data_IF_835491422207
#
_entry.id   IF_835491422207
#
_cell.length_a   1.000
_cell.length_b   1.000
_cell.length_c   1.000
_cell.angle_alpha   90.00
_cell.angle_beta   90.00
_cell.angle_gamma   90.00
#
_symmetry.space_group_name_H-M   'P 1'
#
loop_
_entity.id
_entity.type
_entity.pdbx_description
1 polymer ?
#
# COMPACT_ATOMS: atom_id res chain seq x y z
N UNK A 1 -5.15 2.48 -17.48
CA UNK A 1 -4.69 2.37 -16.35
C UNK A 1 -3.91 1.17 -15.87
N UNK A 2 -2.46 1.46 -15.65
CA UNK A 2 -0.99 0.39 -15.37
C UNK A 2 -0.96 -0.23 -14.18
N UNK A 3 -1.26 0.15 -13.25
CA UNK A 3 -1.55 -0.71 -12.07
C UNK A 3 -2.32 0.10 -11.02
N UNK A 4 -2.82 -1.30 -9.89
CA UNK A 4 -4.01 -1.24 -8.98
C UNK A 4 -3.56 -1.21 -7.94
N UNK A 5 -4.08 -0.45 -6.70
CA UNK A 5 -3.85 -0.17 -5.40
C UNK A 5 -4.96 -0.81 -4.69
N UNK A 6 -4.94 -2.13 -4.09
CA UNK A 6 -5.84 -2.94 -3.16
C UNK A 6 -5.79 -2.33 -1.64
N UNK A 7 -6.72 -1.78 -1.03
CA UNK A 7 -7.09 -0.70 0.22
C UNK A 7 -8.15 -1.92 1.32
N UNK A 8 -8.04 -1.65 2.03
CA UNK A 8 -8.96 -1.80 3.00
C UNK A 8 -10.07 -2.13 3.27
N UNK A 9 -10.59 -1.15 2.14
CA UNK A 9 -12.58 -0.93 1.65
C UNK A 9 -12.53 -2.32 0.80
N UNK A 10 -11.52 -2.35 -0.33
CA UNK A 10 -11.65 -3.37 -1.23
C UNK A 10 -11.80 -4.79 -0.44
N UNK A 11 -10.58 -5.38 0.46
CA UNK A 11 -10.44 -6.40 1.59
C UNK A 11 -11.88 -6.41 2.85
N UNK A 12 -12.48 -4.96 2.78
CA UNK A 12 -13.49 -5.08 3.73
C UNK A 12 -15.33 -5.38 2.60
N UNK A 13 -15.07 -5.06 1.34
CA UNK A 13 -16.15 -5.23 0.44
C UNK A 13 -15.59 -7.20 0.81
N UNK A 14 -14.56 -8.22 0.71
CA UNK A 14 -14.94 -9.59 0.22
C UNK A 14 -14.90 -10.18 1.71
N UNK A 15 -14.55 -9.16 2.96
CA UNK A 15 -14.99 -9.84 4.39
C UNK A 15 -16.66 -9.65 4.22
N UNK A 16 -17.10 -9.06 3.95
CA UNK A 16 -18.51 -9.13 4.10
C UNK A 16 -19.03 -9.82 3.02
N UNK A 17 -18.55 -9.63 1.58
CA UNK A 17 -19.15 -11.18 0.64
C UNK A 17 -18.65 -12.77 1.60
N UNK A 18 -17.83 -13.24 2.09
CA UNK A 18 -17.61 -14.34 2.55
C UNK A 18 -18.01 -14.29 3.73
N UNK A 19 -18.35 -13.79 4.83
CA UNK A 19 -19.76 -13.63 5.67
C UNK A 19 -21.10 -14.22 5.33
N UNK A 20 -21.79 -13.69 4.37
CA UNK A 20 -22.48 -13.95 3.77
C UNK A 20 -22.41 -15.26 3.51
N UNK A 21 -21.50 -16.06 3.13
CA UNK A 21 -21.46 -17.36 2.54
C UNK A 21 -21.11 -18.51 3.61
N UNK A 22 -20.80 -18.06 4.91
CA UNK A 22 -20.57 -18.51 6.40
C UNK A 22 -18.98 -18.96 6.47
N UNK A 23 -18.53 -18.11 5.32
CA UNK A 23 -16.98 -18.52 5.02
C UNK A 23 -15.53 -17.89 6.12
N UNK A 24 -14.47 -18.25 6.92
CA UNK A 24 -13.93 -17.79 7.19
C UNK A 24 -12.93 -16.76 6.78
N UNK A 25 -12.94 -15.42 6.73
CA UNK A 25 -12.16 -14.72 6.52
C UNK A 25 -10.12 -14.97 7.01
N UNK A 26 -9.93 -14.65 5.70
CA UNK A 26 -7.76 -15.17 5.69
C UNK A 26 -7.49 -13.89 4.80
N UNK A 27 -6.86 -13.37 5.00
CA UNK A 27 -6.16 -12.19 4.96
C UNK A 27 -5.05 -12.96 3.22
N UNK A 28 -4.37 -13.22 3.48
CA UNK A 28 -3.60 -13.88 2.54
C UNK A 28 -4.69 -14.30 1.16
N UNK A 29 -5.75 -15.53 1.45
CA UNK A 29 -6.69 -15.62 0.34
C UNK A 29 -7.29 -14.36 0.00
N UNK A 30 -7.69 -13.58 1.07
CA UNK A 30 -8.48 -12.52 0.06
C UNK A 30 -7.70 -11.21 -0.92
N UNK A 31 -6.83 -11.22 -0.50
CA UNK A 31 -5.47 -10.87 -1.12
C UNK A 31 -5.36 -10.94 -2.17
N UNK A 32 -5.03 -12.46 -2.66
CA UNK A 32 -5.25 -13.53 -3.86
C UNK A 32 -6.10 -13.50 -4.79
N UNK A 33 -6.65 -13.52 -3.94
CA UNK A 33 -8.19 -13.41 -4.81
C UNK A 33 -8.33 -11.86 -5.45
N UNK A 34 -8.05 -10.72 -4.85
CA UNK A 34 -8.20 -9.53 -5.50
C UNK A 34 -7.01 -9.22 -6.91
N UNK A 35 -5.98 -10.08 -6.37
CA UNK A 35 -4.93 -9.97 -7.44
C UNK A 35 -5.44 -10.71 -8.67
N UNK A 36 -6.33 -11.36 -8.30
CA UNK A 36 -6.68 -12.28 -9.63
C UNK A 36 -7.81 -11.75 -10.13
N UNK A 37 -8.80 -10.99 -9.56
CA UNK A 37 -9.90 -9.89 -10.16
C UNK A 37 -9.03 -8.78 -10.64
N UNK A 38 -8.21 -8.23 -10.13
CA UNK A 38 -7.28 -7.06 -10.67
C UNK A 38 -6.84 -7.04 -11.92
N UNK A 39 -6.07 -8.79 -12.12
CA UNK A 39 -5.33 -9.01 -13.38
C UNK A 39 -6.52 -9.41 -14.50
N UNK A 40 -7.35 -10.01 -13.89
CA UNK A 40 -8.76 -10.50 -15.51
C UNK A 40 -9.63 -9.28 -15.78
N UNK A 41 -9.52 -8.10 -15.00
CA UNK A 41 -9.91 -7.22 -15.35
C UNK A 41 -8.91 -6.29 -15.93
N UNK A 42 -7.46 -6.69 -16.10
CA UNK A 42 -6.57 -5.56 -16.95
C UNK A 42 -7.04 -5.66 -18.48
N UNK A 43 -6.41 -4.28 -18.80
CA UNK A 43 -6.64 -4.11 -20.16
C UNK A 43 -5.46 -5.17 -20.99
N UNK A 44 -5.17 -5.26 -22.58
CA UNK A 44 -4.55 -6.31 -23.20
C UNK A 44 -2.62 -6.27 -22.65
N UNK A 45 -2.24 -5.08 -22.11
CA UNK A 45 -1.02 -4.42 -22.14
C UNK A 45 -0.58 -4.88 -20.40
N UNK A 46 -1.96 -5.25 -19.74
CA UNK A 46 -1.46 -6.27 -18.26
C UNK A 46 -0.91 -5.24 -17.38
N UNK A 47 -0.91 -5.38 -16.01
CA UNK A 47 -0.44 -4.03 -15.20
C UNK A 47 1.09 -4.45 -14.82
N UNK A 48 1.57 -3.31 -14.59
CA UNK A 48 2.57 -2.92 -14.49
C UNK A 48 2.68 -3.48 -12.92
N UNK A 49 2.57 -3.23 -11.97
CA UNK A 49 2.37 -3.92 -10.64
C UNK A 49 0.79 -3.60 -9.65
N UNK A 50 0.87 -4.63 -9.22
CA UNK A 50 0.21 -4.59 -7.83
C UNK A 50 0.44 -4.26 -6.38
N UNK A 51 -0.09 -3.55 -5.39
CA UNK A 51 0.33 -2.90 -4.62
C UNK A 51 -1.11 -3.40 -3.28
N UNK A 52 -0.53 -3.25 -2.45
CA UNK A 52 -1.65 -3.82 -1.26
C UNK A 52 -1.18 -2.58 0.10
N UNK A 53 -2.02 -1.78 0.29
CA UNK A 53 -1.79 -1.34 1.92
C UNK A 53 -2.53 -2.49 3.03
N UNK A 54 -1.38 -2.09 3.70
CA UNK A 54 -1.58 -2.56 5.30
C UNK A 54 -1.09 -1.43 6.64
N UNK A 55 -1.94 -1.71 7.56
CA UNK A 55 -1.44 -1.01 8.92
C UNK A 55 -1.05 -1.50 9.69
N UNK A 56 -0.70 -2.62 9.30
CA UNK A 56 -0.14 -3.32 10.72
C UNK A 56 0.82 -4.33 10.26
N UNK A 57 2.09 -4.69 11.02
CA UNK A 57 3.32 -5.19 11.32
C UNK A 57 2.84 -6.74 11.10
N UNK A 58 1.67 -7.43 11.60
CA UNK A 58 1.04 -8.28 11.57
C UNK A 58 0.38 -8.87 10.27
N UNK A 59 -0.29 -8.01 9.47
CA UNK A 59 -0.76 -8.08 8.26
C UNK A 59 0.29 -8.31 7.28
N UNK A 60 1.27 -7.10 7.64
CA UNK A 60 2.32 -7.91 6.86
C UNK A 60 3.24 -9.02 7.06
N UNK A 61 3.35 -9.39 7.96
CA UNK A 61 3.82 -10.66 8.73
C UNK A 61 2.99 -11.91 7.47
N UNK A 62 1.88 -12.16 7.64
CA UNK A 62 0.58 -12.60 7.09
C UNK A 62 0.97 -13.04 5.56
N UNK A 63 1.00 -11.60 4.94
CA UNK A 63 1.51 -11.58 3.50
C UNK A 63 2.53 -12.29 3.09
N UNK A 64 4.10 -11.79 4.00
CA UNK A 64 5.38 -12.44 3.72
C UNK A 64 5.33 -13.66 3.75
N UNK A 65 4.47 -14.30 4.62
CA UNK A 65 4.38 -16.06 5.26
C UNK A 65 3.41 -16.63 3.52
N UNK A 66 3.04 -15.87 3.16
CA UNK A 66 1.92 -16.20 2.43
C UNK A 66 2.76 -16.19 0.89
N UNK A 67 4.17 -15.79 0.98
CA UNK A 67 4.81 -15.90 -0.28
C UNK A 67 4.60 -14.29 -1.04
N UNK A 68 4.13 -13.24 -0.38
CA UNK A 68 3.61 -11.86 -0.82
C UNK A 68 2.23 -12.28 -1.80
N UNK A 69 1.09 -13.19 -1.78
CA UNK A 69 0.38 -13.01 -2.32
C UNK A 69 -0.23 -12.70 -3.68
N UNK A 70 0.83 -12.85 -4.42
CA UNK A 70 1.35 -11.60 -6.18
C UNK A 70 1.25 -10.31 -6.07
N UNK A 71 1.53 -9.73 -5.25
CA UNK A 71 1.73 -8.05 -4.94
C UNK A 71 2.97 -7.86 -5.29
N UNK A 72 3.65 -6.71 -5.66
CA UNK A 72 4.68 -6.30 -5.85
C UNK A 72 5.41 -5.41 -4.99
N UNK A 73 4.33 -4.62 -4.84
CA UNK A 73 4.57 -3.40 -3.56
C UNK A 73 3.48 -3.64 -2.40
N UNK A 74 3.46 -3.14 -1.05
CA UNK A 74 3.37 -3.08 0.27
C UNK A 74 3.30 -2.10 0.65
N UNK A 75 2.49 -0.77 0.41
CA UNK A 75 2.10 0.29 1.35
C UNK A 75 1.85 -0.04 2.52
N UNK A 76 2.99 0.49 3.58
CA UNK A 76 2.71 0.84 4.84
C UNK A 76 2.19 1.74 5.31
N UNK A 77 0.76 2.20 5.80
CA UNK A 77 0.14 3.35 6.10
C UNK A 77 0.19 3.71 7.85
N UNK A 78 0.55 5.10 7.65
CA UNK A 78 1.12 5.29 9.18
C UNK A 78 2.08 4.72 9.71
N UNK A 79 2.51 3.87 9.28
CA UNK A 79 4.00 3.43 10.23
C UNK A 79 5.16 4.59 10.80
N UNK A 80 5.60 4.32 12.27
CA UNK A 80 6.72 5.52 12.57
C UNK A 80 7.86 4.82 11.39
N UNK A 81 9.16 5.63 11.36
CA UNK A 81 10.28 4.92 11.34
C UNK A 81 10.90 3.95 11.99
N UNK A 82 10.63 3.07 12.93
CA UNK A 82 10.78 1.83 13.50
C UNK A 82 10.36 0.92 13.55
N UNK A 83 8.96 1.12 13.04
CA UNK A 83 7.95 -0.14 12.36
C UNK A 83 8.53 -0.17 10.56
N UNK A 84 8.79 0.51 10.00
CA UNK A 84 9.18 0.69 8.94
C UNK A 84 10.69 -0.05 8.92
N UNK A 85 11.32 0.04 9.82
CA UNK A 85 12.57 -0.72 9.98
C UNK A 85 12.62 -1.75 9.86
N UNK A 86 11.68 -2.53 11.27
CA UNK A 86 11.11 -3.54 11.49
C UNK A 86 10.38 -4.62 10.22
N UNK A 87 9.84 -3.83 9.31
CA UNK A 87 9.21 -3.91 8.46
C UNK A 87 10.09 -4.57 7.31
N UNK A 88 11.00 -3.55 7.12
CA UNK A 88 11.84 -4.12 6.20
C UNK A 88 12.88 -5.92 6.78
N UNK A 89 13.13 -5.85 7.67
CA UNK A 89 13.84 -6.44 8.24
C UNK A 89 13.24 -8.07 8.21
N UNK A 90 12.00 -7.95 8.29
CA UNK A 90 10.92 -9.21 8.03
C UNK A 90 10.76 -9.64 6.37
N UNK A 91 11.15 -8.83 5.66
CA UNK A 91 11.06 -9.11 4.61
C UNK A 91 12.32 -9.14 4.16
N UNK A 92 13.11 -8.98 4.54
CA UNK A 92 14.81 -8.83 4.23
C UNK A 92 14.98 -10.51 4.91
N UNK A 93 14.87 -10.95 5.73
CA UNK A 93 14.88 -12.21 6.72
C UNK A 93 13.85 -13.37 5.64
N UNK A 94 12.54 -12.76 5.13
CA UNK A 94 12.09 -14.09 4.26
C UNK A 94 12.43 -14.45 2.98
N UNK A 95 13.33 -13.53 2.59
CA UNK A 95 13.88 -13.22 1.25
C UNK A 95 13.02 -13.15 0.15
N UNK A 96 11.76 -12.33 0.65
CA UNK A 96 11.05 -11.98 -0.76
C UNK A 96 11.13 -10.85 -1.84
N UNK A 97 10.50 -11.15 -3.01
CA UNK A 97 10.73 -9.68 -3.87
C UNK A 97 9.43 -8.87 -3.28
N UNK A 98 9.38 -8.48 -2.54
CA UNK A 98 8.43 -7.41 -2.54
C UNK A 98 8.83 -5.58 -2.55
N UNK A 99 8.45 -5.36 -2.73
CA UNK A 99 8.84 -3.45 -2.52
C UNK A 99 8.20 -2.74 -1.17
N UNK A 100 9.37 -2.47 -0.83
CA UNK A 100 7.93 -1.79 1.00
C UNK A 100 7.72 -0.17 0.61
N UNK A 101 6.62 0.71 0.52
CA UNK A 101 6.19 2.01 0.19
C UNK A 101 5.62 2.50 1.85
N UNK A 102 6.45 3.84 2.01
CA UNK A 102 6.23 4.67 3.34
C UNK A 102 4.74 5.46 2.98
N UNK A 103 3.43 5.72 3.75
CA UNK A 103 2.58 6.31 3.38
C UNK A 103 2.29 6.51 4.36
N UNK A 104 1.69 8.28 4.55
CA UNK A 104 0.88 8.57 5.85
C UNK A 104 1.54 9.99 6.62
N UNK A 105 1.51 10.96 6.55
CA UNK A 105 1.90 11.96 7.50
C UNK A 105 3.80 12.44 7.20
N UNK A 106 3.62 11.91 6.11
CA UNK A 106 5.30 12.28 5.70
C UNK A 106 5.47 13.77 5.17
N UNK A 107 6.12 14.54 5.95
CA UNK A 107 6.46 15.88 5.54
C UNK A 107 8.03 15.98 4.66
N UNK A 108 7.93 16.65 3.98
CA UNK A 108 9.08 17.01 3.40
C UNK A 108 10.32 17.34 4.50
N UNK A 109 10.30 17.41 5.25
CA UNK A 109 11.46 17.95 6.87
C UNK A 109 11.99 16.52 6.78
N UNK A 110 11.12 15.65 6.96
CA UNK A 110 10.73 14.30 7.76
C UNK A 110 11.76 12.88 6.86
N UNK A 111 11.55 13.46 5.09
CA UNK A 111 11.50 12.12 4.54
C UNK A 111 13.06 11.62 5.04
N UNK A 112 14.17 12.17 5.39
CA UNK A 112 15.56 11.60 5.61
C UNK A 112 15.52 10.88 6.79
N UNK A 113 14.39 10.67 7.88
CA UNK A 113 14.40 10.00 8.94
C UNK A 113 13.65 8.80 8.41
N UNK A 114 12.16 8.71 7.76
CA UNK A 114 11.56 7.57 7.09
C UNK A 114 12.68 6.99 6.14
N UNK A 115 13.47 8.01 5.32
CA UNK A 115 14.36 6.89 4.04
C UNK A 115 15.80 6.15 4.77
N UNK A 116 16.15 6.37 6.64
CA UNK A 116 17.07 5.75 7.17
C UNK A 116 15.87 4.39 7.32
N UNK A 117 14.58 4.51 7.68
CA UNK A 117 14.45 2.52 7.45
C UNK A 117 14.86 2.04 6.92
N UNK A 118 14.95 1.96 5.60
CA UNK A 118 15.24 1.31 4.23
C UNK A 118 14.02 0.94 3.77
N UNK A 119 13.10 1.02 3.52
CA UNK A 119 11.95 1.13 2.78
C UNK A 119 12.47 1.61 1.24
N UNK A 120 11.84 1.12 0.19
CA UNK A 120 12.19 1.24 -1.20
C UNK A 120 11.55 2.26 -1.80
N UNK A 121 10.60 3.03 -0.88
CA UNK A 121 9.58 4.00 -1.36
C UNK A 121 9.07 4.82 -0.35
N UNK A 122 8.92 6.48 -0.58
CA UNK A 122 8.41 7.24 0.37
C UNK A 122 7.51 7.98 -0.38
N UNK A 123 6.03 7.99 0.16
CA UNK A 123 4.94 8.64 -0.55
C UNK A 123 4.57 9.99 0.12
N UNK A 124 4.20 10.94 -0.63
CA UNK A 124 4.16 12.64 0.05
C UNK A 124 2.92 12.85 -0.50
N UNK A 125 2.22 13.08 -0.07
CA UNK A 125 0.74 13.65 -0.14
C UNK A 125 0.94 14.93 -0.63
N UNK A 126 2.02 16.02 0.75
CA UNK A 126 2.16 17.15 0.34
C UNK A 126 2.71 17.81 -0.85
N UNK A 127 3.45 16.62 -1.74
CA UNK A 127 3.61 17.01 -3.04
C UNK A 127 2.58 17.46 -3.66
N UNK A 128 1.29 16.85 -4.00
CA UNK A 128 0.03 16.58 -4.73
C UNK A 128 -0.77 18.46 -4.05
N UNK A 129 -1.11 18.11 -2.44
CA UNK A 129 -2.39 18.70 -2.00
C UNK A 129 -1.76 19.74 -1.18
N UNK A 130 0.02 19.80 -1.14
CA UNK A 130 0.49 21.14 -0.24
C UNK A 130 0.85 22.20 -1.48
N UNK A 131 0.29 21.99 -2.43
CA UNK A 131 0.84 23.45 -3.60
C UNK A 131 0.04 24.76 -2.96
N UNK A 132 0.66 25.85 -2.49
CA UNK A 132 0.08 27.38 -2.21
C UNK A 132 -0.49 27.49 -3.01
N UNK A 133 -2.10 27.88 -3.05
CA UNK A 133 -3.12 28.72 -4.09
C UNK A 133 -2.35 30.21 -4.07
N UNK A 134 -1.91 30.89 -5.01
CA UNK A 134 -2.49 32.21 -5.17
C UNK A 134 -3.04 32.82 -4.76
N UNK A 135 -3.48 33.50 -3.81
CA UNK A 135 -4.63 34.54 -3.94
C UNK A 135 -4.62 35.46 -4.79
N UNK A 136 -5.34 35.67 -5.85
CA UNK A 136 -5.53 36.60 -6.93
C UNK A 136 -7.04 36.96 -6.62
N UNK A 137 -7.49 38.06 -6.13
CA UNK A 137 -8.41 38.57 -6.54
C UNK A 137 -8.60 39.75 -8.00
N UNK A 138 -9.87 39.68 -8.10
CA UNK A 138 -10.21 40.59 -8.88
C UNK A 138 -10.99 41.80 -8.59
N UNK A 139 -10.69 43.21 -8.76
CA UNK A 139 -11.23 44.18 -8.43
C UNK A 139 -11.71 45.12 -9.62
N UNK A 140 -12.84 45.20 -9.62
CA UNK A 140 -13.91 46.14 -10.60
C UNK A 140 -13.62 47.84 -10.26
N UNK A 141 -13.07 48.44 -10.48
CA UNK A 141 -13.00 50.25 -10.84
C UNK A 141 -13.98 50.78 -11.53
#
# INVERSE_FOLDING_TARGET
YDAVLIKDNHLASLKADLARLDAPFDLPSAVKQAVRKARDAAEPQGLRFIELEVDSLADLGLIIEAGGCGVQIVLLDNMTPAQLAEAVAMRDKAKIAIKLEASGGITPDRIAEFARSGVDRISLGSLTHGAKSLDVGLDIA
#
